data_IF_269525105722
#
_entry.id   IF_269525105722
#
_cell.length_a   1.000
_cell.length_b   1.000
_cell.length_c   1.000
_cell.angle_alpha   90.00
_cell.angle_beta   90.00
_cell.angle_gamma   90.00
#
_symmetry.space_group_name_H-M   'P 1'
#
loop_
_entity.id
_entity.type
_entity.pdbx_description
1 polymer ?
#
# COMPACT_ATOMS: atom_id res chain seq x y z
N UNK A 1 -33.51 -60.60 28.47
CA UNK A 1 -33.45 -59.14 28.85
C UNK A 1 -31.86 -58.66 28.33
N UNK A 2 -32.41 -57.86 27.40
CA UNK A 2 -30.95 -57.29 26.53
C UNK A 2 -30.94 -55.91 26.74
N UNK A 3 -29.96 -55.36 27.84
CA UNK A 3 -29.66 -54.19 27.77
C UNK A 3 -29.42 -53.53 26.49
N UNK A 4 -29.80 -51.99 26.16
CA UNK A 4 -29.29 -51.53 24.57
C UNK A 4 -27.90 -50.70 25.74
N UNK A 5 -26.10 -50.85 24.95
CA UNK A 5 -25.57 -49.91 25.17
C UNK A 5 -25.56 -48.61 24.58
N UNK A 6 -25.71 -47.68 24.89
CA UNK A 6 -25.49 -46.04 24.61
C UNK A 6 -24.40 -45.91 24.12
N UNK A 7 -23.57 -45.79 23.33
CA UNK A 7 -22.60 -44.96 22.56
C UNK A 7 -22.50 -44.21 22.74
N UNK A 8 -21.84 -43.05 23.81
CA UNK A 8 -21.70 -41.50 23.43
C UNK A 8 -20.56 -41.51 22.78
N UNK A 9 -20.95 -40.78 21.35
CA UNK A 9 -19.63 -39.98 21.17
C UNK A 9 -19.50 -38.80 21.08
N UNK A 10 -18.06 -38.73 21.91
CA UNK A 10 -17.81 -36.95 22.29
C UNK A 10 -17.38 -36.76 20.54
N UNK A 11 -17.91 -35.74 20.02
CA UNK A 11 -17.08 -35.11 19.22
C UNK A 11 -16.04 -33.81 19.47
N UNK A 12 -14.56 -34.16 19.62
CA UNK A 12 -14.24 -33.11 19.75
C UNK A 12 -13.76 -32.07 18.68
N UNK A 13 -14.59 -30.65 18.78
CA UNK A 13 -14.32 -29.59 18.43
C UNK A 13 -12.90 -29.09 18.20
N UNK A 14 -12.18 -29.83 17.80
CA UNK A 14 -10.60 -29.11 17.42
C UNK A 14 -10.88 -27.52 16.74
N UNK A 15 -10.85 -26.30 17.35
CA UNK A 15 -10.90 -25.03 16.92
C UNK A 15 -9.45 -24.68 17.09
N UNK A 16 -9.47 -25.04 15.78
CA UNK A 16 -7.85 -24.35 15.46
C UNK A 16 -8.07 -23.13 15.32
N UNK A 17 -7.55 -22.43 16.75
CA UNK A 17 -6.86 -21.01 16.86
C UNK A 17 -6.20 -20.99 16.00
N UNK A 18 -6.12 -20.00 14.32
CA UNK A 18 -5.48 -19.81 13.91
C UNK A 18 -4.67 -18.40 14.52
N UNK A 19 -3.31 -18.81 15.04
CA UNK A 19 -2.35 -17.81 15.15
C UNK A 19 -2.46 -16.54 14.26
N UNK A 20 -3.17 -15.18 14.45
CA UNK A 20 -2.91 -14.43 13.30
C UNK A 20 -1.60 -13.93 13.50
N UNK A 21 -0.57 -14.10 12.73
CA UNK A 21 0.75 -13.91 12.60
C UNK A 21 0.86 -11.98 12.41
N UNK A 22 1.29 -11.96 13.69
CA UNK A 22 1.51 -10.51 13.98
C UNK A 22 2.95 -10.03 12.49
N UNK A 23 2.22 -8.65 11.87
CA UNK A 23 3.59 -8.31 11.25
C UNK A 23 4.67 -7.43 11.83
N UNK A 24 5.80 -8.56 10.84
CA UNK A 24 7.11 -7.51 11.18
C UNK A 24 6.86 -6.16 10.86
N UNK A 25 7.16 -5.15 11.87
CA UNK A 25 7.70 -3.67 11.76
C UNK A 25 9.05 -4.08 11.25
N UNK A 26 9.61 -3.19 10.49
CA UNK A 26 11.29 -2.85 10.15
C UNK A 26 11.48 -1.95 11.50
N UNK A 27 12.63 -1.97 11.95
CA UNK A 27 13.37 -1.01 13.12
C UNK A 27 13.03 0.56 11.84
N UNK A 28 12.67 1.46 13.18
CA UNK A 28 12.21 3.06 12.55
C UNK A 28 13.48 3.08 12.96
N UNK A 29 13.57 4.30 11.58
CA UNK A 29 15.18 5.25 11.62
C UNK A 29 15.19 5.99 12.94
N UNK A 30 16.91 6.15 12.85
CA UNK A 30 17.12 7.20 13.89
C UNK A 30 18.21 7.61 12.64
N UNK A 31 19.22 8.99 13.67
CA UNK A 31 19.78 10.11 12.63
C UNK A 31 21.03 9.19 12.76
N UNK A 32 21.69 9.11 11.53
CA UNK A 32 22.86 8.01 10.95
C UNK A 32 22.16 7.45 10.18
N UNK A 33 21.12 6.52 10.11
CA UNK A 33 20.82 5.76 9.11
C UNK A 33 20.84 5.94 7.90
N UNK A 34 21.10 5.20 7.21
CA UNK A 34 21.09 5.36 5.92
C UNK A 34 20.03 4.74 4.65
N UNK A 35 19.99 5.37 4.18
CA UNK A 35 18.20 5.93 2.96
C UNK A 35 18.58 5.27 1.28
N UNK A 36 18.47 4.55 0.94
CA UNK A 36 18.72 3.82 -0.31
C UNK A 36 17.19 4.51 -1.48
N UNK A 37 17.98 5.23 -2.49
CA UNK A 37 17.02 5.75 -3.66
C UNK A 37 17.53 4.99 -4.65
N UNK A 38 16.27 4.32 -5.21
CA UNK A 38 16.45 3.27 -6.11
C UNK A 38 15.02 3.37 -7.39
N UNK A 39 15.15 2.87 -8.71
CA UNK A 39 13.82 2.65 -9.53
C UNK A 39 13.90 1.57 -9.95
N UNK A 40 12.36 1.03 -9.73
CA UNK A 40 12.16 -0.71 -10.13
C UNK A 40 11.04 -0.58 -11.48
N UNK A 41 10.78 0.83 -11.77
CA UNK A 41 10.03 0.72 -12.45
C UNK A 41 9.92 2.17 -13.61
N UNK A 42 9.90 3.16 -13.88
CA UNK A 42 10.32 4.25 -14.97
C UNK A 42 11.56 5.10 -14.84
N UNK A 43 12.32 5.05 -15.60
CA UNK A 43 13.35 6.00 -15.59
C UNK A 43 13.33 7.16 -14.80
N UNK A 44 14.21 7.47 -14.24
CA UNK A 44 14.37 8.82 -13.19
C UNK A 44 15.78 9.63 -13.40
N UNK A 45 15.59 10.75 -13.48
CA UNK A 45 17.18 11.65 -14.08
C UNK A 45 17.69 11.76 -12.59
N UNK A 46 19.16 11.74 -12.31
CA UNK A 46 20.00 11.71 -11.41
C UNK A 46 19.83 13.16 -10.70
N UNK A 47 20.26 14.36 -11.91
CA UNK A 47 20.23 15.58 -11.30
C UNK A 47 18.71 16.32 -10.33
N UNK A 48 17.73 15.34 -10.81
CA UNK A 48 16.28 15.81 -10.05
C UNK A 48 16.04 15.29 -8.30
N UNK A 49 17.40 14.29 -7.74
CA UNK A 49 17.48 13.83 -6.82
C UNK A 49 18.22 14.60 -5.40
N UNK A 50 18.69 15.95 -6.06
CA UNK A 50 19.39 16.81 -5.41
C UNK A 50 18.13 17.14 -3.79
N UNK A 51 17.21 17.68 -4.25
CA UNK A 51 15.97 17.72 -3.71
C UNK A 51 15.91 16.96 -2.21
N UNK A 52 15.98 15.66 -2.93
CA UNK A 52 15.34 14.38 -2.33
C UNK A 52 16.32 13.99 -1.10
N UNK A 53 17.85 14.40 -1.79
CA UNK A 53 18.84 13.79 -0.85
C UNK A 53 18.90 15.34 0.40
N UNK A 54 18.74 16.51 -0.06
CA UNK A 54 18.80 17.54 1.24
C UNK A 54 17.57 17.44 2.18
N UNK A 55 16.32 16.82 1.37
CA UNK A 55 15.54 16.39 2.54
C UNK A 55 15.98 15.34 3.78
N UNK A 56 16.32 14.24 3.01
CA UNK A 56 16.97 12.88 4.03
C UNK A 56 18.22 13.43 4.67
N UNK A 57 19.08 14.17 4.71
CA UNK A 57 20.42 15.14 5.18
C UNK A 57 19.54 15.52 6.33
N UNK A 58 18.79 16.37 6.11
CA UNK A 58 17.80 17.44 7.00
C UNK A 58 17.51 16.78 8.15
N UNK A 59 16.95 15.50 7.45
CA UNK A 59 16.35 14.59 8.86
C UNK A 59 17.17 13.77 9.59
N UNK A 60 18.50 14.60 9.00
CA UNK A 60 19.78 13.82 9.94
C UNK A 60 20.34 12.18 9.51
N UNK A 61 19.59 11.86 8.23
CA UNK A 61 19.99 10.49 7.70
C UNK A 61 21.15 10.32 6.67
N UNK A 62 21.79 9.86 6.38
CA UNK A 62 22.86 9.18 5.42
C UNK A 62 22.01 8.68 3.44
N UNK A 63 22.46 8.91 2.35
CA UNK A 63 21.53 8.84 1.10
C UNK A 63 22.93 7.91 0.51
N UNK A 64 21.99 6.99 0.01
CA UNK A 64 22.93 6.02 -1.21
C UNK A 64 22.27 5.82 -2.06
N UNK A 65 22.40 6.31 -3.63
CA UNK A 65 21.63 6.07 -4.03
C UNK A 65 22.14 5.23 -5.33
N UNK A 66 20.99 4.20 -5.62
CA UNK A 66 21.27 3.15 -6.43
C UNK A 66 21.60 3.30 -8.06
N UNK A 67 22.34 1.73 -8.71
CA UNK A 67 22.58 1.88 -9.67
C UNK A 67 21.33 2.31 -10.92
N UNK A 68 20.38 1.86 -10.65
CA UNK A 68 19.19 2.12 -11.69
C UNK A 68 18.62 3.50 -12.18
N UNK A 69 19.39 4.42 -10.82
CA UNK A 69 19.14 5.90 -11.32
C UNK A 69 19.86 6.06 -12.74
N UNK A 70 19.27 6.80 -13.09
CA UNK A 70 19.87 7.61 -14.60
C UNK A 70 19.92 6.47 -15.77
N UNK A 71 19.86 5.09 -15.31
CA UNK A 71 19.45 4.13 -16.24
C UNK A 71 18.05 3.99 -17.26
N UNK A 72 18.36 3.75 -18.71
CA UNK A 72 17.19 4.31 -19.27
C UNK A 72 17.43 2.95 -20.30
N UNK A 73 15.87 2.55 -20.18
CA UNK A 73 15.39 1.80 -21.46
C UNK A 73 14.21 1.94 -22.16
N UNK A 74 14.07 2.92 -23.05
CA UNK A 74 12.42 3.00 -23.37
C UNK A 74 12.29 4.18 -22.37
N UNK A 75 11.01 3.32 -21.86
CA UNK A 75 10.83 4.43 -20.31
C UNK A 75 11.08 3.40 -19.28
N UNK A 76 11.90 2.78 -18.86
CA UNK A 76 12.20 2.18 -18.06
C UNK A 76 13.61 2.02 -17.83
N UNK A 77 13.85 2.48 -16.32
CA UNK A 77 15.05 2.69 -15.30
C UNK A 77 16.29 1.18 -15.77
N UNK A 78 16.61 1.15 -16.96
CA UNK A 78 17.14 -0.06 -17.78
C UNK A 78 16.22 -1.32 -17.48
N UNK A 79 17.22 -2.16 -17.51
CA UNK A 79 16.29 -3.47 -18.33
C UNK A 79 15.64 -4.27 -16.63
N UNK A 80 14.71 -5.19 -16.79
CA UNK A 80 14.39 -6.04 -16.02
C UNK A 80 15.59 -6.56 -14.61
N UNK A 81 17.03 -7.15 -15.31
CA UNK A 81 17.63 -7.52 -14.65
C UNK A 81 18.42 -6.34 -13.55
N UNK A 82 18.54 -5.21 -14.48
CA UNK A 82 19.76 -4.12 -13.63
C UNK A 82 18.97 -3.57 -12.28
N UNK A 83 16.87 -3.50 -12.69
CA UNK A 83 16.41 -3.18 -11.37
C UNK A 83 16.41 -3.83 -10.44
N UNK A 84 16.31 -5.17 -11.09
CA UNK A 84 16.45 -6.24 -9.82
C UNK A 84 17.52 -6.07 -9.39
N UNK A 85 18.81 -6.40 -10.09
CA UNK A 85 20.13 -6.05 -9.03
C UNK A 85 20.47 -5.51 -8.27
N UNK A 86 20.08 -3.77 -8.56
CA UNK A 86 19.61 -3.04 -7.80
C UNK A 86 18.95 -3.06 -6.89
N UNK A 87 17.66 -3.46 -6.76
CA UNK A 87 16.88 -3.58 -5.52
C UNK A 87 17.60 -4.75 -4.36
N UNK A 88 18.11 -5.98 -5.45
CA UNK A 88 18.54 -6.88 -4.71
C UNK A 88 19.90 -6.58 -3.59
N UNK A 89 20.83 -5.65 -4.49
CA UNK A 89 21.87 -5.42 -3.82
C UNK A 89 21.34 -4.16 -2.74
N UNK A 90 20.43 -3.72 -2.29
CA UNK A 90 19.54 -2.65 -1.13
C UNK A 90 19.26 -3.51 -0.46
N UNK A 91 18.23 -4.72 -0.63
CA UNK A 91 17.58 -5.60 0.17
C UNK A 91 18.99 -6.02 0.78
N UNK A 92 19.76 -6.71 0.23
CA UNK A 92 21.00 -7.35 1.32
C UNK A 92 21.82 -6.93 2.32
N UNK A 93 22.02 -5.46 1.69
CA UNK A 93 22.90 -4.48 2.56
C UNK A 93 21.91 -4.27 3.95
N UNK A 94 22.94 -4.85 5.10
CA UNK A 94 22.44 -4.77 6.44
C UNK A 94 22.31 -2.47 6.81
N UNK A 95 23.39 -2.37 6.16
CA UNK A 95 23.22 -1.05 6.77
C UNK A 95 22.54 0.28 5.97
N UNK A 96 21.58 -0.70 4.89
CA UNK A 96 20.44 0.02 4.51
C UNK A 96 19.39 -0.22 5.85
N UNK A 97 18.84 1.05 6.01
CA UNK A 97 17.55 1.03 7.09
C UNK A 97 16.52 0.95 5.92
N UNK A 98 15.87 2.07 5.15
CA UNK A 98 14.83 2.20 4.14
C UNK A 98 15.47 1.92 3.01
N UNK A 99 14.77 1.84 1.87
CA UNK A 99 14.71 2.13 0.51
C UNK A 99 13.19 2.94 -0.01
N UNK A 100 13.78 4.01 -0.77
CA UNK A 100 12.90 4.87 -1.07
C UNK A 100 12.65 4.96 -2.61
N UNK A 101 11.98 4.26 -3.49
CA UNK A 101 11.46 4.20 -5.11
C UNK A 101 11.43 5.78 -5.64
N UNK A 102 12.15 5.81 -6.42
CA UNK A 102 12.13 6.93 -6.94
C UNK A 102 10.78 7.76 -7.84
N UNK A 103 10.58 6.51 -8.26
CA UNK A 103 9.22 7.02 -9.17
C UNK A 103 8.30 5.51 -9.11
N UNK A 104 7.02 5.49 -9.79
CA UNK A 104 6.06 4.53 -10.35
C UNK A 104 6.25 4.29 -12.18
N UNK A 105 5.02 4.32 -12.15
CA UNK A 105 4.49 4.12 -13.51
C UNK A 105 4.14 2.52 -13.80
N UNK A 106 5.37 2.12 -14.43
CA UNK A 106 5.46 0.80 -14.70
C UNK A 106 6.42 -0.31 -14.82
N UNK A 107 6.58 -1.62 -14.33
CA UNK A 107 8.01 -2.10 -14.22
C UNK A 107 8.03 -2.95 -13.10
N UNK A 108 7.38 -3.02 -11.60
CA UNK A 108 7.88 -3.36 -10.61
C UNK A 108 7.67 -4.87 -10.72
N UNK A 109 6.47 -4.77 -11.47
CA UNK A 109 5.58 -6.60 -11.38
C UNK A 109 6.57 -7.17 -12.06
N UNK A 110 7.51 -6.75 -13.26
CA UNK A 110 8.77 -7.29 -13.89
C UNK A 110 9.74 -7.86 -13.36
N UNK A 111 9.85 -7.37 -11.75
CA UNK A 111 11.29 -7.10 -11.23
C UNK A 111 10.91 -7.94 -9.73
N UNK A 112 9.28 -7.98 -9.23
CA UNK A 112 9.30 -8.61 -8.02
C UNK A 112 9.77 -9.82 -8.29
N UNK A 113 9.60 -11.24 -8.72
CA UNK A 113 9.75 -12.38 -8.97
C UNK A 113 11.89 -12.66 -9.05
N UNK A 114 12.31 -11.94 -9.70
CA UNK A 114 13.60 -12.00 -9.57
C UNK A 114 14.05 -11.32 -8.30
N UNK A 115 13.83 -11.63 -7.33
CA UNK A 115 14.36 -11.02 -5.89
C UNK A 115 14.30 -11.92 -5.32
N UNK A 116 15.34 -12.33 -4.54
CA UNK A 116 15.63 -13.34 -3.30
C UNK A 116 15.40 -12.26 -1.97
N UNK A 117 14.49 -12.67 -1.28
CA UNK A 117 14.03 -12.03 -0.14
C UNK A 117 14.39 -12.80 1.60
N UNK A 118 15.73 -13.17 1.29
CA UNK A 118 16.45 -14.01 2.16
C UNK A 118 16.46 -13.53 3.05
N UNK A 119 17.71 -12.26 2.67
CA UNK A 119 18.50 -11.57 3.45
C UNK A 119 17.88 -10.08 3.86
N UNK A 120 16.92 -9.85 2.98
CA UNK A 120 15.53 -9.00 3.69
C UNK A 120 14.82 -9.59 4.92
N UNK A 121 15.09 -10.91 5.19
CA UNK A 121 14.03 -11.18 6.45
C UNK A 121 14.84 -11.35 7.67
N UNK A 122 16.37 -11.15 7.03
CA UNK A 122 16.94 -11.00 8.80
C UNK A 122 17.46 -10.07 8.74
N UNK A 123 17.39 -8.94 7.90
CA UNK A 123 17.57 -7.21 8.47
C UNK A 123 16.55 -6.51 7.85
N UNK A 124 15.18 -6.33 8.24
CA UNK A 124 13.88 -6.09 7.50
C UNK A 124 14.59 -4.37 7.38
N UNK A 125 13.86 -3.63 6.22
CA UNK A 125 13.87 -2.41 5.87
C UNK A 125 12.33 -1.82 5.54
N UNK A 126 12.01 -0.28 5.35
CA UNK A 126 11.45 0.24 5.00
C UNK A 126 11.40 0.07 4.35
N UNK A 127 10.25 -0.10 3.02
CA UNK A 127 10.24 -0.04 1.57
C UNK A 127 9.21 0.87 1.58
N UNK A 128 9.24 2.35 0.76
CA UNK A 128 8.57 3.46 0.98
C UNK A 128 8.62 3.89 -0.80
N UNK A 129 7.24 4.01 -1.47
CA UNK A 129 6.37 4.49 -2.39
C UNK A 129 5.29 3.94 -2.70
N UNK A 130 4.49 4.46 -3.97
CA UNK A 130 2.89 4.51 -4.24
C UNK A 130 2.81 4.09 -5.39
N UNK A 131 1.30 4.06 -6.19
CA UNK A 131 1.27 3.76 -7.08
C UNK A 131 1.73 2.66 -7.95
N UNK A 132 2.55 2.24 -8.99
CA UNK A 132 3.56 0.89 -9.43
C UNK A 132 4.05 0.28 -8.11
N UNK A 133 4.33 0.72 -7.33
CA UNK A 133 5.36 -0.02 -6.46
C UNK A 133 4.36 -0.71 -5.56
N UNK A 134 3.02 -0.23 -5.51
CA UNK A 134 2.04 -1.36 -4.86
C UNK A 134 2.18 -2.88 -5.15
N UNK A 135 2.55 -3.11 -6.36
CA UNK A 135 3.28 -4.41 -6.35
C UNK A 135 4.36 -5.32 -5.10
N UNK A 136 5.39 -4.44 -4.71
CA UNK A 136 5.88 -4.55 -3.53
C UNK A 136 5.20 -4.70 -2.40
N UNK A 137 4.74 -3.26 -2.08
CA UNK A 137 3.66 -3.37 -0.67
C UNK A 137 2.82 -4.63 -0.46
N UNK A 138 2.47 -5.22 -2.06
CA UNK A 138 1.23 -6.69 -1.34
C UNK A 138 2.43 -7.65 -1.15
N UNK A 139 3.39 -7.55 -2.11
CA UNK A 139 4.53 -8.98 -1.97
C UNK A 139 4.91 -8.96 -0.63
N UNK A 140 5.40 -7.54 -0.14
CA UNK A 140 5.72 -8.00 1.57
C UNK A 140 4.93 -8.19 2.88
N UNK A 141 3.25 -7.31 2.18
CA UNK A 141 2.74 -7.75 2.68
C UNK A 141 2.20 -9.30 3.25
N UNK A 142 2.26 -10.20 1.88
CA UNK A 142 2.27 -11.75 2.05
C UNK A 142 3.37 -12.08 2.45
N UNK A 143 4.35 -12.19 2.94
CA UNK A 143 5.50 -12.00 3.73
C UNK A 143 5.28 -11.92 5.50
N UNK A 144 4.41 -10.86 5.47
CA UNK A 144 3.99 -10.66 6.96
C UNK A 144 5.20 -9.29 7.35
N UNK A 145 5.65 -8.25 6.65
CA UNK A 145 6.24 -7.23 6.88
C UNK A 145 5.15 -6.12 6.07
N UNK A 146 5.68 -5.18 6.95
CA UNK A 146 4.75 -3.34 7.31
C UNK A 146 5.77 -3.32 5.86
N UNK A 147 4.97 -1.86 5.22
CA UNK A 147 5.96 -0.87 4.13
C UNK A 147 5.17 0.43 4.17
N UNK A 148 5.49 1.35 3.61
CA UNK A 148 4.78 2.69 3.72
C UNK A 148 4.73 3.12 2.17
N UNK A 149 3.14 3.27 1.73
CA UNK A 149 2.65 4.12 0.77
C UNK A 149 2.98 5.26 1.65
N UNK A 150 3.58 5.93 0.39
CA UNK A 150 3.78 7.63 0.78
C UNK A 150 4.00 8.07 -0.44
N UNK A 151 4.72 9.38 -0.22
CA UNK A 151 5.47 10.55 -1.62
C UNK A 151 6.49 9.60 -2.12
N UNK A 152 6.98 9.76 -3.41
CA UNK A 152 8.47 9.34 -4.07
C UNK A 152 9.18 10.71 -4.33
N UNK A 153 10.32 10.75 -4.28
CA UNK A 153 11.29 11.81 -4.96
C UNK A 153 10.65 12.63 -5.75
N UNK A 154 10.28 11.85 -7.34
CA UNK A 154 9.55 12.34 -8.45
C UNK A 154 8.68 13.38 -7.95
N UNK A 155 7.88 13.20 -6.98
CA UNK A 155 6.80 14.05 -6.50
C UNK A 155 6.94 15.28 -5.73
N UNK A 156 7.76 15.10 -4.96
CA UNK A 156 8.12 15.75 -3.73
C UNK A 156 8.77 17.29 -3.90
N UNK A 157 8.52 18.02 -4.90
CA UNK A 157 9.17 18.99 -5.40
C UNK A 157 7.34 19.46 -5.61
N UNK A 158 6.48 18.92 -5.48
CA UNK A 158 4.90 19.14 -5.31
C UNK A 158 4.19 18.79 -4.50
N UNK A 159 4.76 18.12 -3.14
CA UNK A 159 4.35 17.42 -2.21
C UNK A 159 3.91 18.37 -1.10
N UNK A 160 2.99 18.35 -0.62
CA UNK A 160 2.05 19.47 0.33
C UNK A 160 2.96 19.12 1.81
N UNK A 161 3.40 19.80 2.75
CA UNK A 161 4.37 19.79 4.15
C UNK A 161 3.38 18.69 5.08
N UNK A 162 2.06 18.33 4.50
CA UNK A 162 1.53 17.12 5.21
C UNK A 162 2.01 15.90 4.74
N UNK A 163 2.26 15.94 3.42
CA UNK A 163 2.55 14.62 3.17
C UNK A 163 3.97 14.09 3.50
N UNK A 164 5.09 15.33 3.20
CA UNK A 164 6.39 15.21 3.62
C UNK A 164 6.45 14.73 5.13
N UNK A 165 5.87 15.53 5.98
CA UNK A 165 5.76 15.53 7.37
C UNK A 165 5.19 14.22 7.50
N UNK A 166 4.19 13.60 6.95
CA UNK A 166 3.48 12.21 7.28
C UNK A 166 4.67 11.12 7.60
N UNK A 167 4.82 11.55 6.08
CA UNK A 167 5.97 10.58 5.63
C UNK A 167 7.45 10.27 6.89
N UNK A 168 7.66 11.28 7.61
CA UNK A 168 8.73 11.75 8.33
C UNK A 168 8.77 11.03 9.50
N UNK A 169 7.04 11.15 10.13
CA UNK A 169 6.51 10.45 10.96
C UNK A 169 6.66 9.20 11.23
N UNK A 170 5.98 8.30 9.45
CA UNK A 170 6.33 6.87 9.79
C UNK A 170 7.41 6.28 9.61
N UNK A 171 8.35 7.15 8.98
CA UNK A 171 9.48 6.69 9.24
C UNK A 171 10.30 6.80 10.57
N UNK A 172 10.03 7.49 11.23
CA UNK A 172 10.59 7.99 12.57
C UNK A 172 9.79 7.19 14.07
N UNK A 173 8.84 5.97 13.55
CA UNK A 173 7.92 5.45 14.32
C UNK A 173 7.30 7.05 15.27
N UNK A 174 6.88 8.01 14.95
CA UNK A 174 6.16 8.45 15.80
C UNK A 174 5.06 8.80 15.25
N UNK A 175 3.53 9.27 16.41
CA UNK A 175 2.31 8.67 15.97
C UNK A 175 1.88 9.59 14.98
N UNK A 176 1.19 8.13 13.99
CA UNK A 176 0.60 9.05 12.96
C UNK A 176 -0.78 8.76 13.21
N UNK A 177 -1.93 9.55 12.85
CA UNK A 177 -3.69 10.33 13.13
C UNK A 177 -3.85 10.99 12.05
N UNK A 178 -4.63 11.03 11.56
CA UNK A 178 -5.28 11.57 10.11
C UNK A 178 -6.79 12.15 10.86
N UNK A 179 -7.08 13.55 10.88
CA UNK A 179 -8.56 13.68 10.74
C UNK A 179 -8.33 14.52 9.53
N UNK A 180 -9.89 13.98 8.44
CA UNK A 180 -10.38 13.91 7.29
C UNK A 180 -12.03 15.02 7.44
N UNK A 181 -12.10 15.35 6.90
CA UNK A 181 -13.62 15.96 6.68
C UNK A 181 -14.36 15.40 6.20
N UNK A 182 -15.82 15.64 6.83
CA UNK A 182 -16.75 14.52 6.19
C UNK A 182 -17.09 14.86 4.76
N UNK A 183 -17.50 13.93 4.30
CA UNK A 183 -17.80 13.43 2.84
C UNK A 183 -19.10 12.97 2.82
N UNK A 184 -20.04 13.54 1.65
CA UNK A 184 -21.48 12.99 1.62
C UNK A 184 -21.25 11.37 1.05
N UNK A 185 -20.58 11.07 0.37
CA UNK A 185 -20.46 9.48 0.50
C UNK A 185 -20.09 8.53 1.44
N UNK A 186 -19.36 9.32 2.96
CA UNK A 186 -19.28 8.65 3.61
C UNK A 186 -20.20 7.60 4.23
N UNK A 187 -19.64 6.18 4.76
CA UNK A 187 -20.47 5.37 5.96
C UNK A 187 -20.11 5.15 6.96
N UNK A 188 -21.11 5.62 8.16
CA UNK A 188 -20.61 5.87 9.30
C UNK A 188 -20.27 3.87 10.36
N UNK A 189 -19.64 4.56 11.07
CA UNK A 189 -19.46 3.55 11.87
C UNK A 189 -17.99 3.29 12.39
N UNK A 190 -17.70 2.43 12.87
CA UNK A 190 -16.41 1.80 13.46
C UNK A 190 -15.79 0.69 13.20
N UNK A 191 -14.60 0.30 12.22
CA UNK A 191 -13.25 -0.64 12.35
C UNK A 191 -12.02 -0.39 13.08
N UNK A 192 -11.77 -1.41 13.02
CA UNK A 192 -10.25 -1.78 12.97
C UNK A 192 -9.47 -3.17 12.49
N UNK A 193 -8.38 -3.19 12.17
CA UNK A 193 -7.81 -4.10 11.43
C UNK A 193 -6.59 -3.81 11.07
N UNK A 194 -5.63 -4.40 10.38
CA UNK A 194 -4.73 -4.23 9.29
C UNK A 194 -5.11 -3.61 7.79
N UNK A 195 -4.26 -2.68 7.93
CA UNK A 195 -4.43 -1.60 6.62
C UNK A 195 -3.52 -2.35 5.48
N UNK A 196 -4.42 -2.85 4.55
CA UNK A 196 -3.78 -3.11 3.11
C UNK A 196 -4.26 -2.04 1.70
N UNK A 197 -3.45 -2.63 0.38
CA UNK A 197 -4.50 -2.02 -0.26
C UNK A 197 -2.96 -1.76 -1.29
N UNK A 198 -3.84 -0.04 -1.89
CA UNK A 198 -2.83 0.36 -2.73
C UNK A 198 -3.22 1.08 -4.06
N UNK A 199 -2.91 1.14 -5.01
CA UNK A 199 -2.98 1.46 -6.42
C UNK A 199 -4.32 0.61 -6.79
N UNK A 200 -5.73 0.55 -7.22
CA UNK A 200 -6.75 0.19 -7.60
C UNK A 200 -6.38 -0.97 -8.68
N UNK A 201 -5.88 -0.31 -9.70
CA UNK A 201 -5.24 -1.37 -11.31
C UNK A 201 -4.30 -1.77 -10.93
N UNK A 202 -2.89 -1.91 -9.78
CA UNK A 202 -2.12 -2.51 -9.22
C UNK A 202 -3.01 -3.70 -9.29
N UNK A 203 -3.21 -3.88 -7.60
CA UNK A 203 -4.15 -4.67 -6.51
C UNK A 203 -4.78 -5.83 -7.86
N UNK A 204 -5.57 -5.03 -8.65
CA UNK A 204 -6.41 -6.09 -9.42
C UNK A 204 -5.64 -6.96 -10.39
N UNK A 205 -4.31 -5.97 -10.91
CA UNK A 205 -3.23 -7.31 -11.66
C UNK A 205 -2.82 -8.18 -11.02
N UNK A 206 -2.28 -8.29 -9.72
CA UNK A 206 -1.92 -8.86 -8.78
C UNK A 206 -3.05 -10.76 -8.18
N UNK A 207 -3.84 -10.17 -8.43
CA UNK A 207 -5.06 -11.12 -8.26
C UNK A 207 -5.04 -12.48 -9.12
N UNK A 208 -4.57 -13.37 -7.84
CA UNK A 208 -4.04 -14.89 -8.82
C UNK A 208 -2.83 -15.12 -8.71
N UNK A 209 -1.87 -13.97 -8.25
CA UNK A 209 -0.25 -14.05 -7.95
C UNK A 209 0.19 -14.44 -6.52
N UNK A 210 1.38 -14.93 -6.08
CA UNK A 210 2.28 -14.71 -4.81
C UNK A 210 1.74 -13.11 -4.13
N UNK A 211 1.64 -12.18 -5.06
CA UNK A 211 1.33 -11.10 -4.95
C UNK A 211 0.21 -10.31 -4.19
N UNK A 212 -1.16 -11.33 -4.14
CA UNK A 212 -1.99 -10.97 -4.27
C UNK A 212 -2.66 -10.43 -2.99
N UNK A 213 -3.58 -9.73 -2.55
CA UNK A 213 -3.57 -8.95 -1.68
C UNK A 213 -4.90 -10.03 -0.94
N UNK A 214 -4.45 -10.09 0.31
CA UNK A 214 -5.36 -10.83 0.83
C UNK A 214 -6.12 -9.63 1.90
N UNK A 215 -7.73 -9.70 2.14
CA UNK A 215 -8.55 -8.87 2.45
C UNK A 215 -8.92 -9.15 3.71
N UNK A 216 -9.13 -10.74 4.35
CA UNK A 216 -9.74 -11.36 4.90
C UNK A 216 -9.69 -10.40 6.75
N UNK A 217 -11.02 -9.93 7.12
CA UNK A 217 -10.83 -8.74 8.25
C UNK A 217 -9.79 -8.21 8.55
N UNK A 218 -9.46 -7.30 7.04
CA UNK A 218 -8.38 -6.29 7.15
C UNK A 218 -9.52 -4.83 6.48
N UNK A 219 -8.76 -3.58 6.71
CA UNK A 219 -9.19 -2.40 5.84
C UNK A 219 -8.65 -2.41 4.66
N UNK A 220 -9.03 -2.06 3.53
CA UNK A 220 -8.79 -1.68 2.00
C UNK A 220 -8.99 -0.77 1.90
N UNK A 221 -7.08 -0.27 1.76
CA UNK A 221 -7.19 1.67 1.15
C UNK A 221 -6.99 1.28 -0.37
N UNK A 222 -7.71 1.73 -1.16
CA UNK A 222 -7.58 1.99 -2.79
C UNK A 222 -7.34 3.27 -3.17
N UNK A 223 -6.70 3.77 -3.99
CA UNK A 223 -6.72 5.31 -4.91
C UNK A 223 -6.03 4.59 -6.47
N UNK A 224 -6.60 5.36 -7.01
CA UNK A 224 -6.10 5.32 -8.75
C UNK A 224 -6.08 6.86 -9.35
N UNK A 225 -5.13 6.75 -11.02
CA UNK A 225 -4.98 7.64 -11.48
C UNK A 225 -5.75 6.89 -13.50
N UNK A 226 -5.98 8.35 -14.31
CA UNK A 226 -5.95 8.51 -15.26
C UNK A 226 -6.72 7.10 -16.34
N UNK A 227 -7.58 6.23 -15.62
CA UNK A 227 -8.24 4.84 -16.04
C UNK A 227 -9.59 5.29 -16.42
N UNK A 228 -10.32 4.42 -17.38
CA UNK A 228 -11.85 4.90 -17.79
C UNK A 228 -12.27 4.46 -16.54
N UNK A 229 -13.60 4.70 -16.69
CA UNK A 229 -14.84 3.80 -15.17
C UNK A 229 -14.88 3.27 -15.38
N UNK A 230 -15.75 3.13 -16.50
CA UNK A 230 -15.91 1.78 -16.77
C UNK A 230 -14.65 0.29 -16.56
N UNK A 231 -13.46 0.56 -16.82
CA UNK A 231 -12.36 -0.06 -16.02
C UNK A 231 -12.37 0.07 -14.79
N UNK A 232 -12.93 1.26 -13.79
CA UNK A 232 -12.68 1.43 -12.07
C UNK A 232 -13.98 0.11 -11.81
N UNK A 233 -15.53 0.22 -12.46
CA UNK A 233 -16.09 -0.84 -12.02
C UNK A 233 -15.62 -2.16 -12.54
N UNK A 234 -14.88 -2.24 -13.52
CA UNK A 234 -14.22 -3.82 -13.69
C UNK A 234 -13.35 -4.17 -13.05
N UNK A 235 -12.47 -3.41 -12.14
CA UNK A 235 -11.48 -3.68 -11.08
C UNK A 235 -12.29 -4.06 -10.10
N UNK A 236 -13.26 -2.95 -9.54
CA UNK A 236 -14.14 -3.21 -8.28
C UNK A 236 -14.90 -4.31 -8.19
N UNK A 237 -15.47 -4.38 -9.32
CA UNK A 237 -16.41 -5.92 -9.63
C UNK A 237 -15.30 -7.19 -9.84
N UNK A 238 -14.46 -7.30 -9.93
CA UNK A 238 -13.21 -8.20 -9.93
C UNK A 238 -12.90 -8.67 -8.42
N UNK A 239 -12.44 -7.63 -7.68
CA UNK A 239 -12.47 -7.62 -5.88
C UNK A 239 -14.10 -8.14 -5.29
N UNK A 240 -14.97 -7.77 -5.82
CA UNK A 240 -15.91 -8.87 -5.17
C UNK A 240 -15.78 -10.10 -5.70
N UNK A 241 -16.33 -10.16 -6.70
CA UNK A 241 -16.06 -11.68 -7.71
C UNK A 241 -15.21 -12.79 -6.68
N UNK A 242 -14.51 -11.88 -6.44
CA UNK A 242 -13.04 -12.84 -5.49
C UNK A 242 -13.08 -12.93 -4.44
N UNK A 243 -13.93 -12.39 -3.49
CA UNK A 243 -14.49 -12.72 -2.47
C UNK A 243 -13.94 -11.33 -1.10
N UNK A 244 -13.31 -10.46 -2.06
CA UNK A 244 -12.67 -9.65 -1.07
C UNK A 244 -13.51 -8.85 -0.58
N UNK A 245 -14.45 -7.85 -1.14
CA UNK A 245 -15.35 -6.99 -0.50
C UNK A 245 -15.77 -7.42 1.07
N UNK A 246 -16.41 -8.89 0.76
CA UNK A 246 -17.15 -9.21 1.66
C UNK A 246 -16.61 -9.86 3.33
N UNK A 247 -15.10 -9.78 2.97
CA UNK A 247 -14.67 -10.17 4.26
C UNK A 247 -13.67 -9.39 4.93
N UNK A 248 -14.29 -7.68 4.15
CA UNK A 248 -13.13 -6.30 4.54
C UNK A 248 -13.97 -5.81 5.95
N UNK A 249 -13.36 -5.44 6.89
CA UNK A 249 -14.16 -4.60 8.01
C UNK A 249 -14.10 -3.11 7.63
N UNK A 250 -13.73 -2.70 6.36
CA UNK A 250 -13.88 -1.39 6.25
C UNK A 250 -13.09 -1.24 5.10
N UNK A 251 -12.81 0.35 4.45
CA UNK A 251 -12.78 1.07 2.86
C UNK A 251 -12.55 1.92 2.99
N UNK A 252 -11.07 2.51 2.81
CA UNK A 252 -10.41 4.02 2.64
C UNK A 252 -10.30 4.54 1.40
N UNK A 253 -10.75 4.70 1.09
CA UNK A 253 -10.80 5.65 -0.68
C UNK A 253 -10.05 6.73 -0.74
N UNK A 254 -9.20 6.71 -1.67
CA UNK A 254 -8.02 7.79 -1.31
C UNK A 254 -8.64 8.60 -2.98
N UNK A 255 -7.45 9.48 -3.78
CA UNK A 255 -7.94 10.09 -4.84
C UNK A 255 -8.29 8.79 -5.63
N UNK A 256 -9.08 9.14 -6.78
CA UNK A 256 -9.30 8.95 -7.98
C UNK A 256 -9.39 10.22 -9.20
N UNK A 257 -8.08 10.47 -9.62
CA UNK A 257 -7.94 11.36 -10.28
C UNK A 257 -7.53 11.31 -11.46
N UNK A 258 -7.74 12.30 -12.63
CA UNK A 258 -7.89 12.08 -14.17
C UNK A 258 -8.66 11.15 -14.44
N UNK A 259 -9.87 10.41 -14.39
CA UNK A 259 -10.67 9.56 -14.71
C UNK A 259 -11.11 10.06 -16.38
N UNK A 260 -11.06 9.38 -16.62
CA UNK A 260 -11.31 9.06 -18.63
C UNK A 260 -12.72 8.52 -18.22
N UNK A 261 -13.40 8.77 -19.50
CA UNK A 261 -15.34 8.35 -19.78
C UNK A 261 -14.74 8.44 -21.18
N UNK A 262 -15.96 7.66 -22.13
CA UNK A 262 -15.94 7.23 -23.43
C UNK A 262 -16.74 8.43 -23.64
N UNK A 263 -17.38 8.09 -25.58
CA UNK A 263 -18.41 9.00 -25.70
C UNK A 263 -19.62 8.74 -25.22
N UNK A 264 -19.73 7.45 -24.90
CA UNK A 264 -21.01 7.29 -24.55
C UNK A 264 -21.05 6.93 -22.81
N UNK A 265 -21.20 8.06 -22.19
CA UNK A 265 -20.85 8.15 -20.83
C UNK A 265 -21.27 6.74 -19.84
N UNK A 266 -20.37 6.63 -18.81
CA UNK A 266 -20.91 5.31 -18.35
C UNK A 266 -21.48 6.35 -16.96
N UNK A 267 -22.26 7.34 -17.12
CA UNK A 267 -23.21 7.93 -16.10
C UNK A 267 -22.80 7.63 -14.69
N UNK A 268 -21.71 7.40 -14.14
CA UNK A 268 -21.04 7.67 -12.87
C UNK A 268 -19.52 7.70 -12.39
N UNK A 269 -19.38 8.74 -11.47
CA UNK A 269 -17.98 8.89 -11.54
C UNK A 269 -16.98 8.00 -10.95
N UNK A 270 -15.67 7.47 -10.16
CA UNK A 270 -14.89 6.80 -9.78
C UNK A 270 -15.74 6.41 -8.16
N UNK A 271 -15.85 7.61 -7.49
CA UNK A 271 -16.22 7.43 -6.32
C UNK A 271 -17.39 6.62 -6.17
N UNK A 272 -18.65 7.04 -7.19
CA UNK A 272 -20.07 6.77 -6.94
C UNK A 272 -19.98 5.30 -7.50
N UNK A 273 -18.93 4.69 -8.24
CA UNK A 273 -18.81 3.01 -8.54
C UNK A 273 -17.91 2.24 -7.43
N UNK A 274 -17.34 3.06 -6.97
CA UNK A 274 -17.27 1.90 -5.33
C UNK A 274 -18.25 2.24 -4.62
N UNK A 275 -18.55 3.06 -4.29
CA UNK A 275 -19.94 3.24 -3.68
C UNK A 275 -21.02 2.40 -3.94
N UNK A 276 -20.93 2.51 -5.25
CA UNK A 276 -22.56 1.05 -6.25
C UNK A 276 -22.19 0.12 -5.54
N UNK A 277 -20.97 -0.47 -6.49
CA UNK A 277 -20.18 -1.79 -5.79
C UNK A 277 -20.22 -2.36 -4.46
N UNK A 278 -20.16 -1.22 -3.27
CA UNK A 278 -19.73 -1.56 -2.04
C UNK A 278 -21.37 -1.52 -1.10
N UNK A 279 -22.34 -1.29 -1.62
CA UNK A 279 -23.61 -1.04 -1.16
C UNK A 279 -23.95 -2.07 -0.06
N UNK A 280 -23.79 -3.44 -0.66
CA UNK A 280 -24.67 -4.48 -0.09
C UNK A 280 -23.95 -4.59 1.49
N UNK A 281 -22.74 -3.94 1.68
CA UNK A 281 -21.74 -4.34 2.44
C UNK A 281 -21.95 -3.51 3.70
N UNK A 282 -22.02 -3.56 4.98
CA UNK A 282 -22.51 -2.50 5.89
C UNK A 282 -21.24 -2.99 6.96
N UNK A 283 -19.98 -1.88 6.67
CA UNK A 283 -19.00 -1.52 6.73
C UNK A 283 -18.61 -0.28 6.42
N UNK A 284 -18.29 0.30 7.51
CA UNK A 284 -17.30 2.10 7.50
C UNK A 284 -16.69 2.24 6.27
N UNK A 285 -16.98 3.39 5.70
CA UNK A 285 -15.86 3.76 4.90
C UNK A 285 -15.72 5.04 4.31
N UNK A 286 -14.63 6.18 4.29
CA UNK A 286 -13.70 7.22 4.34
C UNK A 286 -13.71 7.41 2.62
N UNK A 287 -14.31 8.19 2.06
CA UNK A 287 -13.76 8.71 1.10
C UNK A 287 -13.40 10.20 0.81
N UNK A 288 -12.17 10.31 -0.39
CA UNK A 288 -11.51 11.00 -0.33
C UNK A 288 -10.76 11.45 0.64
N UNK A 289 -9.85 10.40 1.32
CA UNK A 289 -8.69 10.66 2.30
C UNK A 289 -7.76 11.04 1.47
N UNK A 290 -6.73 11.87 1.83
CA UNK A 290 -5.58 12.78 1.11
C UNK A 290 -4.58 11.51 1.09
N UNK A 291 -4.59 10.54 0.42
CA UNK A 291 -3.44 9.81 -0.37
C UNK A 291 -3.62 9.53 -1.63
N UNK A 292 -2.44 8.77 -2.37
CA UNK A 292 -2.32 8.61 -4.23
C UNK A 292 -1.97 9.89 -4.88
N UNK A 293 -2.87 9.49 -6.18
CA UNK A 293 -1.82 11.17 -7.16
C UNK A 293 -1.93 12.23 -6.90
N UNK A 294 -2.46 12.88 -5.97
CA UNK A 294 -2.19 13.97 -5.60
C UNK A 294 -1.15 15.03 -4.57
N UNK A 295 -1.27 16.26 -4.02
CA UNK A 295 0.02 16.66 -4.03
C UNK A 295 0.04 16.44 -1.89
N UNK A 296 -1.23 16.62 -2.10
CA UNK A 296 -1.50 15.92 -0.57
C UNK A 296 -1.31 14.37 -0.40
N UNK A 297 -0.21 13.64 -0.75
CA UNK A 297 -0.38 12.24 -0.63
C UNK A 297 0.60 11.99 0.41
N UNK A 298 -0.54 11.45 1.83
CA UNK A 298 -0.39 11.06 3.42
C UNK A 298 0.08 10.06 3.11
N UNK A 299 1.23 9.57 4.26
CA UNK A 299 1.88 8.42 4.67
C UNK A 299 0.82 7.11 4.81
N UNK A 300 0.92 6.24 4.29
CA UNK A 300 -0.09 4.89 4.95
C UNK A 300 0.83 4.16 5.56
N UNK A 301 0.61 3.14 6.26
CA UNK A 301 1.92 2.09 6.60
C UNK A 301 0.80 0.89 7.06
N UNK A 302 1.15 0.46 5.72
CA UNK A 302 0.49 -1.30 4.69
C UNK A 302 0.56 -2.15 5.76
N UNK A 303 0.12 -3.12 6.37
CA UNK A 303 0.15 -3.94 7.30
C UNK A 303 0.01 -3.65 8.98
N UNK A 304 -0.48 -1.81 9.28
CA UNK A 304 -0.01 -1.85 10.37
C UNK A 304 -1.80 -1.93 10.66
N UNK A 305 -2.00 -2.22 11.83
CA UNK A 305 -3.52 -2.24 12.46
C UNK A 305 -3.77 -0.70 12.60
N UNK A 306 -5.10 -0.13 12.12
CA UNK A 306 -5.46 1.14 12.07
C UNK A 306 -6.99 0.59 12.72
N UNK A 307 -6.96 2.31 13.65
CA UNK A 307 -8.54 2.41 13.52
C UNK A 307 -8.69 3.19 13.31
N UNK A 308 -10.30 2.68 12.18
CA UNK A 308 -10.72 4.30 11.78
C UNK A 308 -12.73 4.61 12.11
N UNK A 309 -12.76 5.76 12.76
CA UNK A 309 -14.07 6.20 13.33
C UNK A 309 -14.73 6.98 12.25
N UNK A 310 -15.68 6.97 11.58
CA UNK A 310 -16.78 7.64 10.45
C UNK A 310 -17.94 8.58 11.25
N UNK A 311 -17.86 9.65 11.26
CA UNK A 311 -18.78 10.47 12.05
C UNK A 311 -19.32 11.07 10.88
N UNK A 312 -20.86 12.16 11.36
CA UNK A 312 -21.12 13.06 10.47
C UNK A 312 -20.46 14.18 10.65
N UNK A 313 -19.41 14.52 11.40
CA UNK A 313 -18.82 15.51 11.34
C UNK A 313 -17.07 15.45 11.21
N UNK A 314 -16.64 14.61 10.72
CA UNK A 314 -15.41 13.90 10.61
C UNK A 314 -15.23 12.78 10.32
N UNK A 315 -14.04 12.22 9.69
CA UNK A 315 -13.72 10.67 10.09
C UNK A 315 -11.91 10.48 10.74
N UNK A 316 -11.91 9.57 11.52
CA UNK A 316 -10.43 9.71 11.87
C UNK A 316 -9.82 8.23 11.29
N UNK A 317 -8.13 8.16 11.38
CA UNK A 317 -7.32 7.54 11.13
C UNK A 317 -6.92 7.10 11.97
N UNK A 318 -6.34 6.49 12.60
CA UNK A 318 -5.42 6.35 14.11
C UNK A 318 -4.50 4.99 13.63
N UNK A 319 -3.08 5.20 13.53
CA UNK A 319 -1.97 3.84 13.47
C UNK A 319 -1.84 3.06 14.77
N UNK A 320 -1.82 1.87 15.08
CA UNK A 320 -2.00 1.42 16.53
C UNK A 320 -0.24 1.16 16.38
#
# INVERSE_FOLDING_TARGET
MRKPLFLFILSLLSITMQAQTTMITPPYLQKGDTVAILATARKHIVKSMQPTIDLLESWGLHVVIGKSIGLEENQLAGKDEDRAADLQEQLDNPNIKAIWCARGGYGTVRVVDLIDFTQFKKHPKWLVGFSDVTVLHNHLNTMGYKSIHGIMPISLAKASPEAIESLRLSLFGQPLKYSIDPHPMNRLGKASGELVGGNLSILYSLLGSPSAIDCKDKILYIEDLDEYLYHIDRMMMNLKRNGCLESLKGIIVGSMTDMKDNDIPWGKNALEIVQDVTKKYNIPMIFNFPAGHIHDNRALILGNTVSIEVTENCSTVVFE
#
